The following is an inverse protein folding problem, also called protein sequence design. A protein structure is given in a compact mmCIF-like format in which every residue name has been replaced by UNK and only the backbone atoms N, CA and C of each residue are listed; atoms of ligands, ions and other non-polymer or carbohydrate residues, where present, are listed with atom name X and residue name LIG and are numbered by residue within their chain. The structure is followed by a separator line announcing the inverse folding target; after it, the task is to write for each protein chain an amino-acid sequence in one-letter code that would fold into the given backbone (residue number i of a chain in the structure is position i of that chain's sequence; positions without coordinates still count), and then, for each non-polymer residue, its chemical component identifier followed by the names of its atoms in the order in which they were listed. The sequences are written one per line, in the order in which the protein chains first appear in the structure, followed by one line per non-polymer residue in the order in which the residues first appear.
data_IF_657167151316
#
_entry.id   IF_657167151316
#
_cell.length_a   1.000
_cell.length_b   1.000
_cell.length_c   1.000
_cell.angle_alpha   90.00
_cell.angle_beta   90.00
_cell.angle_gamma   90.00
#
_symmetry.space_group_name_H-M   'P 1'
#
loop_
_entity.id
_entity.type
_entity.pdbx_description
1 polymer ?
#
# COMPACT_ATOMS: atom_id res chain seq x y z
N UNK A 1 -3.70 -4.70 16.20
CA UNK A 1 -2.69 -5.54 15.05
C UNK A 1 -1.58 -4.05 14.56
N UNK A 2 -1.58 -3.07 14.83
CA UNK A 2 -0.55 -2.16 15.22
C UNK A 2 0.64 -2.01 15.49
N UNK A 3 0.67 -2.21 16.75
CA UNK A 3 1.49 -2.59 18.15
C UNK A 3 2.04 -4.52 17.64
N UNK A 4 1.32 -5.09 17.38
CA UNK A 4 1.77 -6.66 16.71
C UNK A 4 2.87 -6.78 15.55
N UNK A 5 2.55 -5.88 14.78
CA UNK A 5 2.88 -5.46 13.56
C UNK A 5 4.54 -5.19 14.10
N UNK A 6 4.65 -3.63 14.79
CA UNK A 6 5.33 -3.27 15.30
C UNK A 6 6.67 -4.51 15.94
N UNK A 7 5.80 -4.91 17.08
CA UNK A 7 6.67 -6.15 17.85
C UNK A 7 7.37 -7.42 16.90
N UNK A 8 6.67 -7.74 15.65
CA UNK A 8 7.14 -8.88 14.99
C UNK A 8 7.96 -8.28 13.81
N UNK A 9 8.17 -7.21 13.87
CA UNK A 9 8.98 -6.25 12.78
C UNK A 9 10.31 -6.66 13.58
N UNK A 10 10.69 -5.52 14.81
CA UNK A 10 11.34 -5.93 15.37
C UNK A 10 12.02 -7.11 15.88
N UNK A 11 11.42 -8.04 15.83
CA UNK A 11 12.20 -9.33 15.75
C UNK A 11 12.31 -10.23 14.45
N UNK A 12 12.48 -9.15 13.56
CA UNK A 12 13.38 -9.14 12.69
C UNK A 12 12.66 -10.09 11.63
N UNK A 13 10.99 -10.27 11.68
CA UNK A 13 10.21 -11.42 10.61
C UNK A 13 9.21 -10.69 9.55
N UNK A 14 9.35 -10.34 8.48
CA UNK A 14 8.87 -10.06 7.28
C UNK A 14 7.12 -10.66 7.79
N UNK A 15 6.19 -9.53 7.57
CA UNK A 15 4.76 -9.87 8.21
C UNK A 15 4.02 -9.38 6.71
N UNK A 16 3.05 -10.46 7.05
CA UNK A 16 1.85 -10.49 6.22
C UNK A 16 0.83 -9.85 6.44
N UNK A 17 0.02 -8.63 6.43
CA UNK A 17 -0.98 -8.20 6.87
C UNK A 17 -1.98 -8.16 6.53
N UNK A 18 -3.25 -9.16 6.67
CA UNK A 18 -4.48 -9.16 6.11
C UNK A 18 -5.70 -8.62 6.83
N UNK A 19 -5.75 -7.30 7.01
CA UNK A 19 -6.76 -6.72 7.63
C UNK A 19 -8.11 -5.79 6.84
N UNK A 20 -9.24 -5.79 7.20
CA UNK A 20 -9.97 -4.97 6.33
C UNK A 20 -9.93 -3.19 6.10
N UNK A 21 -10.27 -2.85 5.21
CA UNK A 21 -10.00 -1.01 4.98
C UNK A 21 -10.57 -0.81 5.65
N UNK A 22 -9.79 0.55 5.65
CA UNK A 22 -10.48 1.31 7.31
C UNK A 22 -10.02 1.35 8.70
N UNK A 23 -8.91 0.32 8.78
CA UNK A 23 -8.52 -0.40 9.96
C UNK A 23 -7.23 0.53 10.64
N UNK A 24 -6.71 1.26 9.41
CA UNK A 24 -4.77 1.81 9.76
C UNK A 24 -3.98 1.08 9.47
N UNK A 25 -4.14 0.13 8.17
CA UNK A 25 -3.20 -0.74 7.88
C UNK A 25 -1.96 -0.13 7.96
N UNK A 26 -2.06 0.93 6.44
CA UNK A 26 -1.12 1.41 5.86
C UNK A 26 -0.49 2.27 7.23
N UNK A 27 -1.03 2.68 8.22
CA UNK A 27 -0.14 3.31 9.13
C UNK A 27 0.98 2.31 9.68
N UNK A 28 0.36 0.98 10.12
CA UNK A 28 0.51 -0.17 10.65
C UNK A 28 1.73 -0.54 10.00
N UNK A 29 1.86 -0.52 8.50
CA UNK A 29 3.22 -0.73 7.71
C UNK A 29 4.51 0.15 7.69
N UNK A 30 4.14 1.23 8.33
CA UNK A 30 5.17 2.24 8.23
C UNK A 30 5.13 2.34 9.65
N UNK A 31 4.97 2.26 10.73
CA UNK A 31 5.51 1.77 12.02
C UNK A 31 7.06 1.75 12.49
N UNK A 32 7.30 0.59 11.72
CA UNK A 32 8.50 -0.23 12.29
C UNK A 32 9.75 0.64 10.89
N UNK A 33 9.32 1.53 10.36
CA UNK A 33 10.01 2.13 9.22
C UNK A 33 10.20 4.00 10.02
N UNK A 34 9.43 4.14 10.57
CA UNK A 34 9.23 5.40 11.07
C UNK A 34 10.02 5.68 12.41
N UNK A 35 9.68 4.32 13.36
CA UNK A 35 10.65 4.17 14.48
C UNK A 35 11.89 4.18 14.37
N UNK A 36 12.66 3.58 13.23
CA UNK A 36 14.19 3.22 12.84
C UNK A 36 14.80 4.63 12.36
N UNK A 37 13.55 4.91 11.64
CA UNK A 37 14.47 6.74 11.18
C UNK A 37 14.59 7.43 12.15
N UNK A 38 13.27 7.49 13.11
CA UNK A 38 13.54 8.69 14.49
C UNK A 38 14.72 7.93 15.54
N UNK A 39 15.20 6.89 15.59
CA UNK A 39 16.66 6.85 16.53
C UNK A 39 17.67 6.84 15.41
N UNK A 40 17.42 6.22 13.97
CA UNK A 40 18.85 6.40 13.42
C UNK A 40 18.76 7.50 11.77
N UNK A 41 18.88 8.42 12.22
CA UNK A 41 18.82 9.46 11.61
C UNK A 41 19.41 9.62 10.31
N UNK A 42 19.29 9.14 8.87
CA UNK A 42 19.98 8.81 7.69
C UNK A 42 19.37 9.67 6.55
N UNK A 43 20.25 10.14 5.47
CA UNK A 43 19.90 10.93 4.82
C UNK A 43 19.99 9.96 3.20
N UNK A 44 19.35 8.65 3.27
CA UNK A 44 19.62 7.84 2.29
C UNK A 44 18.16 7.14 2.24
N UNK A 45 17.80 6.69 1.23
CA UNK A 45 16.78 6.12 1.13
C UNK A 45 16.81 4.45 2.19
N UNK A 46 15.78 4.51 3.15
CA UNK A 46 15.40 3.98 4.10
C UNK A 46 13.92 2.82 3.92
N UNK A 47 13.52 3.12 3.07
CA UNK A 47 11.95 2.43 3.00
C UNK A 47 11.48 2.91 1.51
N UNK A 48 11.18 1.44 0.55
CA UNK A 48 10.38 1.91 -0.26
C UNK A 48 9.25 1.17 -0.11
N UNK A 49 8.19 2.05 -0.56
CA UNK A 49 6.69 1.91 -0.95
C UNK A 49 6.10 1.73 -1.89
N UNK A 50 5.83 0.70 -1.95
CA UNK A 50 5.01 -0.11 -3.74
C UNK A 50 3.38 -0.01 -3.43
N UNK A 51 3.13 0.58 -4.55
CA UNK A 51 1.57 0.27 -4.49
C UNK A 51 0.73 0.15 -6.34
N UNK A 52 -0.09 -0.90 -6.38
CA UNK A 52 -0.35 -1.31 -7.77
C UNK A 52 -0.78 0.59 -8.64
N UNK A 53 -1.60 1.30 -7.25
CA UNK A 53 -1.85 2.17 -7.99
C UNK A 53 -1.18 3.33 -7.77
N UNK A 54 -1.28 4.42 -8.87
CA UNK A 54 -0.45 5.91 -8.63
C UNK A 54 -1.33 6.90 -7.79
N UNK A 55 -2.37 6.81 -8.01
CA UNK A 55 -2.60 7.96 -6.82
C UNK A 55 -2.81 7.21 -5.22
N UNK A 56 -3.07 6.29 -4.84
CA UNK A 56 -2.48 5.28 -3.56
C UNK A 56 -1.60 6.08 -3.23
N UNK A 57 -0.38 6.57 -3.90
CA UNK A 57 0.73 6.66 -3.75
C UNK A 57 1.46 8.09 -3.29
N UNK A 58 -0.26 9.26 -3.95
CA UNK A 58 0.29 10.60 -3.41
C UNK A 58 -0.73 10.52 -2.28
N UNK A 59 -1.93 9.94 -1.98
CA UNK A 59 -2.22 9.82 -1.04
C UNK A 59 -1.96 9.35 0.10
N UNK A 60 -1.00 8.47 0.49
CA UNK A 60 -0.16 8.15 1.37
C UNK A 60 0.34 9.14 1.73
N UNK A 61 1.29 9.09 0.78
CA UNK A 61 2.67 10.61 1.22
C UNK A 61 2.17 11.49 1.71
N UNK A 62 0.90 12.01 1.29
CA UNK A 62 -0.10 13.27 1.95
C UNK A 62 -0.65 13.33 3.43
N UNK A 63 -0.97 11.71 3.98
CA UNK A 63 -1.46 11.25 5.42
C UNK A 63 -0.63 11.04 6.01
N UNK A 64 0.61 10.74 5.84
CA UNK A 64 1.93 10.67 6.23
C UNK A 64 2.93 11.54 6.81
N UNK A 65 3.31 12.58 5.80
CA UNK A 65 3.60 13.76 6.57
C UNK A 65 2.96 14.97 7.49
N UNK A 66 1.94 15.13 7.49
CA UNK A 66 0.95 15.86 8.68
C UNK A 66 2.08 14.60 9.81
N UNK A 67 1.21 13.86 10.54
CA UNK A 67 1.88 12.79 11.79
C UNK A 67 3.16 13.26 11.51
N UNK A 68 4.39 13.18 11.07
CA UNK A 68 5.56 13.19 10.84
C UNK A 68 6.06 14.58 11.09
N UNK A 69 5.37 15.66 11.01
CA UNK A 69 5.62 16.56 10.87
C UNK A 69 5.07 17.08 12.27
N UNK A 70 4.26 16.80 12.87
CA UNK A 70 3.52 17.13 13.90
C UNK A 70 4.83 16.57 15.31
N UNK A 71 5.35 15.54 14.91
CA UNK A 71 6.44 14.46 15.85
C UNK A 71 7.83 15.51 15.72
N UNK A 72 7.63 16.27 14.71
CA UNK A 72 9.39 16.58 14.50
C UNK A 72 10.37 15.85 14.11
N UNK A 73 9.88 15.08 13.56
CA UNK A 73 10.47 13.91 12.48
C UNK A 73 11.65 14.29 11.15
N UNK A 74 12.65 14.49 11.16
CA UNK A 74 13.35 14.82 9.70
C UNK A 74 13.36 13.65 8.86
N UNK A 75 12.20 13.61 8.63
CA UNK A 75 11.87 12.35 7.31
C UNK A 75 11.67 12.86 6.39
N UNK A 76 12.28 12.48 5.09
CA UNK A 76 12.08 13.16 3.68
C UNK A 76 11.20 12.11 2.99
N UNK A 77 10.32 12.79 2.20
CA UNK A 77 9.54 11.62 1.23
C UNK A 77 9.27 12.05 -0.11
N UNK A 78 9.36 11.06 -0.99
CA UNK A 78 9.42 11.43 -2.42
C UNK A 78 8.64 10.34 -2.86
N UNK A 79 7.92 11.12 -4.20
CA UNK A 79 7.38 10.04 -5.29
C UNK A 79 7.71 9.56 -6.47
N UNK A 80 7.68 8.19 -6.72
CA UNK A 80 8.58 8.30 -8.16
C UNK A 80 7.50 6.96 -9.09
N UNK A 81 6.90 7.92 -9.95
CA UNK A 81 5.60 7.20 -10.82
C UNK A 81 5.93 7.49 -12.14
N UNK A 82 5.25 7.26 -12.95
CA UNK A 82 5.49 7.18 -14.32
C UNK A 82 5.09 8.64 -14.83
N UNK A 83 4.53 9.18 -13.86
CA UNK A 83 4.34 10.71 -14.41
C UNK A 83 5.29 11.85 -13.68
N UNK A 84 5.88 11.34 -12.94
CA UNK A 84 7.26 12.03 -12.12
C UNK A 84 8.09 12.52 -13.13
N UNK A 85 8.18 14.08 -13.14
CA UNK A 85 9.22 14.19 -13.89
C UNK A 85 10.80 14.40 -14.30
N UNK A 86 11.17 14.08 -15.27
CA UNK A 86 12.57 13.75 -15.96
C UNK A 86 14.09 14.14 -14.76
N UNK A 87 13.96 15.41 -14.01
CA UNK A 87 14.82 16.16 -13.68
C UNK A 87 14.50 15.43 -11.91
N UNK A 88 13.37 15.32 -11.67
CA UNK A 88 12.86 14.61 -10.39
C UNK A 88 13.35 13.40 -10.14
N UNK A 89 13.09 13.10 -11.02
CA UNK A 89 13.97 11.20 -11.41
C UNK A 89 15.36 11.53 -10.80
N UNK A 90 15.95 11.81 -11.50
CA UNK A 90 17.49 12.11 -11.71
C UNK A 90 17.69 12.61 -10.34
N UNK A 91 17.41 14.05 -9.48
CA UNK A 91 17.41 14.47 -8.16
C UNK A 91 17.43 13.41 -7.25
N UNK A 92 16.51 12.64 -7.19
CA UNK A 92 16.28 10.77 -6.54
C UNK A 92 17.18 10.09 -6.51
N UNK A 93 17.61 10.07 -7.83
CA UNK A 93 18.89 9.19 -7.97
C UNK A 93 20.47 9.67 -7.34
N UNK A 94 20.38 10.93 -7.07
CA UNK A 94 21.83 11.47 -6.27
C UNK A 94 21.56 12.07 -4.61
N UNK A 95 20.43 12.25 -4.41
CA UNK A 95 19.64 12.77 -3.04
C UNK A 95 18.50 11.62 -3.14
N UNK A 96 18.61 10.41 -2.22
CA UNK A 96 17.38 9.85 -2.44
C UNK A 96 16.31 10.30 -1.50
N UNK A 97 15.09 10.09 -1.13
CA UNK A 97 14.02 10.54 0.06
C UNK A 97 14.41 9.21 1.04
N UNK A 98 14.17 9.65 2.07
CA UNK A 98 13.99 8.65 3.42
C UNK A 98 12.98 7.71 3.02
N UNK A 99 11.74 8.01 2.23
CA UNK A 99 10.36 6.83 2.35
C UNK A 99 10.55 7.24 0.60
N UNK A 100 10.24 6.37 -0.12
CA UNK A 100 10.35 6.47 -1.78
C UNK A 100 9.14 5.62 -1.94
N UNK A 101 7.61 6.45 -2.16
CA UNK A 101 6.58 5.61 -2.90
C UNK A 101 6.74 5.70 -4.17
N UNK A 102 6.84 4.51 -4.87
CA UNK A 102 6.00 4.09 -6.13
C UNK A 102 5.42 2.90 -7.00
N UNK A 103 5.12 2.93 -8.07
CA UNK A 103 4.49 2.21 -7.94
C UNK A 103 5.14 0.59 -9.26
N UNK A 104 4.97 -0.45 -9.19
CA UNK A 104 5.58 -1.66 -9.47
C UNK A 104 6.12 -1.56 -10.78
N UNK A 105 5.80 -0.86 -11.91
CA UNK A 105 6.53 -0.90 -13.29
C UNK A 105 7.80 0.41 -12.84
N UNK A 106 7.44 1.58 -11.78
CA UNK A 106 8.78 1.93 -11.59
C UNK A 106 9.91 1.39 -10.73
N UNK A 107 9.25 1.13 -9.90
CA UNK A 107 9.98 0.40 -9.54
C UNK A 107 11.06 -0.72 -9.85
N UNK A 108 10.35 -1.31 -11.27
CA UNK A 108 10.97 -2.28 -11.98
C UNK A 108 11.94 -1.67 -12.66
N UNK A 109 11.78 -0.38 -13.28
CA UNK A 109 12.66 0.60 -14.22
C UNK A 109 13.53 0.85 -13.27
N UNK A 110 13.72 1.55 -11.79
CA UNK A 110 14.55 1.88 -11.05
C UNK A 110 15.36 0.58 -10.84
N UNK A 111 15.17 -0.32 -11.06
CA UNK A 111 15.78 -1.65 -10.78
C UNK A 111 16.82 -1.98 -11.75
N UNK A 112 16.56 -1.64 -12.97
CA UNK A 112 17.41 -1.18 -14.19
C UNK A 112 18.49 0.08 -14.34
N UNK A 113 18.24 0.60 -13.10
CA UNK A 113 19.26 1.66 -13.85
C UNK A 113 20.79 1.50 -12.93
N UNK A 114 22.09 1.75 -13.43
CA UNK A 114 23.06 1.52 -12.83
C UNK A 114 23.29 2.48 -11.73
N UNK A 115 23.20 2.67 -11.58
CA UNK A 115 23.69 3.43 -9.91
C UNK A 115 23.33 2.38 -8.64
N UNK A 116 24.61 1.33 -8.58
CA UNK A 116 24.56 0.44 -7.57
C UNK A 116 24.00 0.85 -5.87
N UNK A 117 24.53 2.30 -5.41
CA UNK A 117 24.54 2.39 -4.40
C UNK A 117 22.93 3.16 -3.81
N UNK A 118 22.12 2.88 -4.34
CA UNK A 118 20.35 3.43 -4.02
C UNK A 118 20.41 2.51 -2.76
N UNK A 119 20.56 1.60 -3.34
CA UNK A 119 19.48 0.91 -2.06
C UNK A 119 20.41 0.50 -0.91
N UNK A 120 21.17 0.67 -0.94
CA UNK A 120 22.41 0.19 0.20
C UNK A 120 21.88 0.28 1.41
N UNK A 121 21.36 1.27 2.10
CA UNK A 121 20.80 1.67 3.10
C UNK A 121 19.15 1.26 3.25
N UNK A 122 18.71 0.32 1.93
CA UNK A 122 17.39 0.28 2.19
C UNK A 122 16.98 -1.13 3.03
N UNK A 123 16.83 -0.44 4.65
CA UNK A 123 15.86 -1.76 5.56
C UNK A 123 14.27 -2.29 4.91
N UNK A 124 13.56 -1.48 5.20
CA UNK A 124 12.28 -2.03 4.76
C UNK A 124 11.61 -1.94 3.35
N UNK A 125 11.14 -2.76 3.10
CA UNK A 125 9.89 -2.62 2.00
C UNK A 125 8.33 -3.34 2.23
N UNK A 126 7.54 -1.68 1.85
CA UNK A 126 6.37 -1.73 2.08
C UNK A 126 5.15 -2.05 0.62
N UNK A 127 4.62 -3.09 0.79
CA UNK A 127 4.03 -3.67 -0.66
C UNK A 127 2.22 -3.54 0.00
N UNK A 128 1.69 -2.40 -0.77
CA UNK A 128 0.74 -2.39 -0.57
C UNK A 128 -0.57 -2.93 -1.62
N UNK A 129 -1.54 -3.07 -1.23
CA UNK A 129 -3.19 -3.78 -1.81
C UNK A 129 -2.40 -5.48 -3.05
N UNK A 130 -1.69 -5.89 -1.85
CA UNK A 130 -0.86 -7.19 -2.28
C UNK A 130 -2.25 -7.75 -2.88
N UNK A 131 -3.56 -8.32 -2.29
CA UNK A 131 -4.62 -8.87 -3.00
C UNK A 131 -4.75 -8.78 -4.50
N UNK A 132 -4.69 -7.25 -5.34
CA UNK A 132 -4.75 -7.40 -6.70
C UNK A 132 -3.42 -7.35 -7.47
N UNK A 133 -2.55 -8.09 -7.33
CA UNK A 133 -1.03 -8.28 -7.57
C UNK A 133 -0.63 -10.00 -7.51
N UNK A 134 -1.46 -10.54 -6.48
CA UNK A 134 -0.88 -12.08 -6.24
C UNK A 134 -1.72 -13.02 -7.36
N UNK A 135 -0.93 -13.87 -7.82
CA UNK A 135 -1.24 -14.32 -9.22
C UNK A 135 -1.52 -13.51 -10.10
N UNK A 136 -0.71 -12.91 -10.62
CA UNK A 136 -0.55 -11.68 -12.11
C UNK A 136 0.52 -11.85 -12.39
N UNK A 137 0.79 -11.46 -13.50
CA UNK A 137 2.34 -11.06 -14.30
C UNK A 137 2.93 -9.51 -13.94
N UNK A 138 2.14 -9.07 -13.20
CA UNK A 138 2.66 -7.96 -11.95
C UNK A 138 3.09 -8.06 -10.90
N UNK A 139 2.41 -8.96 -10.20
CA UNK A 139 3.04 -9.76 -8.66
C UNK A 139 4.19 -10.70 -9.03
N UNK A 140 4.62 -11.35 -10.69
CA UNK A 140 5.05 -12.34 -10.60
C UNK A 140 6.58 -11.31 -11.13
N UNK A 141 6.20 -9.93 -11.93
CA UNK A 141 7.71 -8.88 -12.11
C UNK A 141 8.16 -8.58 -10.90
N UNK A 142 7.17 -8.24 -9.77
CA UNK A 142 7.49 -7.62 -8.34
C UNK A 142 8.55 -8.88 -7.97
N UNK A 143 7.92 -9.72 -7.79
CA UNK A 143 8.44 -10.78 -7.13
C UNK A 143 9.87 -11.10 -7.34
N UNK A 144 10.21 -11.43 -8.81
CA UNK A 144 11.17 -11.39 -9.24
C UNK A 144 12.37 -10.41 -9.30
N UNK A 145 11.96 -9.61 -9.01
CA UNK A 145 12.95 -8.23 -9.13
C UNK A 145 13.11 -7.87 -7.32
N UNK A 146 12.14 -8.32 -6.85
CA UNK A 146 12.50 -8.17 -5.02
C UNK A 146 13.43 -9.31 -4.69
N UNK A 147 13.59 -10.38 -5.47
CA UNK A 147 14.61 -11.63 -4.92
C UNK A 147 15.97 -11.07 -5.65
N UNK A 148 16.08 -10.44 -6.72
CA UNK A 148 17.27 -9.83 -7.01
C UNK A 148 17.68 -8.72 -6.20
N UNK A 149 16.57 -7.99 -5.73
CA UNK A 149 16.93 -6.98 -4.87
C UNK A 149 17.66 -7.31 -3.07
N UNK A 150 17.00 -7.93 -2.89
CA UNK A 150 17.14 -9.01 -1.48
C UNK A 150 18.25 -9.79 -1.27
N UNK A 151 18.73 -10.27 -3.04
CA UNK A 151 20.21 -10.60 -3.36
C UNK A 151 21.06 -9.63 -2.90
N UNK A 152 20.94 -8.79 -3.62
CA UNK A 152 22.31 -7.58 -3.62
C UNK A 152 22.61 -6.90 -2.23
N UNK A 153 21.23 -6.44 -1.50
CA UNK A 153 21.50 -5.81 -0.08
C UNK A 153 20.26 -6.26 0.96
N UNK A 154 21.46 -6.89 2.07
CA UNK A 154 20.80 -8.04 3.05
C UNK A 154 21.10 -6.83 4.24
N UNK A 155 20.40 -7.31 5.41
CA UNK A 155 18.81 -7.47 6.11
C UNK A 155 17.46 -6.72 5.23
N UNK A 156 17.01 -7.22 4.46
CA UNK A 156 16.09 -5.97 3.78
C UNK A 156 14.35 -6.70 4.80
N UNK A 157 13.75 -6.17 5.39
CA UNK A 157 12.53 -6.83 6.07
C UNK A 157 11.14 -6.34 4.74
N UNK A 158 10.45 -7.04 4.31
CA UNK A 158 8.74 -7.10 4.06
C UNK A 158 8.08 -6.81 4.44
N UNK A 159 7.23 -5.94 4.25
CA UNK A 159 5.66 -5.63 5.07
C UNK A 159 5.01 -5.70 3.76
N UNK A 160 3.78 -6.84 3.64
CA UNK A 160 2.84 -6.86 2.84
C UNK A 160 1.32 -6.73 3.51
N UNK A 161 1.12 -5.88 2.70
CA UNK A 161 -0.64 -5.07 3.66
C UNK A 161 -2.00 -5.30 2.20
N UNK A 162 -2.90 -5.59 2.87
CA UNK A 162 -4.23 -6.50 2.02
C UNK A 162 -5.48 -6.08 2.79
N UNK A 163 -6.01 -5.94 2.05
CA UNK A 163 -7.54 -5.55 2.73
C UNK A 163 -8.40 -6.92 2.74
N UNK A 164 -8.40 -8.45 1.95
CA UNK A 164 -8.97 -9.20 1.68
C UNK A 164 -8.33 -10.18 0.32
N UNK A 165 -7.51 -10.79 1.37
CA UNK A 165 -6.62 -12.16 0.95
C UNK A 165 -7.42 -13.46 1.18
N UNK A 166 -7.95 -14.32 0.65
CA UNK A 166 -8.30 -15.43 1.04
C UNK A 166 -7.40 -16.52 1.31
N UNK A 167 -6.20 -16.45 0.70
CA UNK A 167 -5.37 -17.18 1.27
C UNK A 167 -3.81 -16.22 1.68
N UNK A 168 -3.39 -15.87 2.29
CA UNK A 168 -2.08 -14.53 2.75
C UNK A 168 -1.10 -15.33 2.76
N UNK A 169 -1.46 -17.12 2.87
CA UNK A 169 0.27 -17.64 2.83
C UNK A 169 0.66 -17.19 1.15
N UNK A 170 0.34 -17.34 0.44
CA UNK A 170 0.37 -16.94 -0.97
C UNK A 170 1.12 -15.59 -1.14
N UNK A 171 0.74 -14.40 -0.27
CA UNK A 171 1.63 -13.16 -0.11
C UNK A 171 2.61 -13.55 0.65
N UNK A 172 2.68 -14.11 1.62
CA UNK A 172 3.79 -14.47 2.04
C UNK A 172 5.08 -15.04 1.03
N UNK A 173 4.72 -16.36 0.48
CA UNK A 173 5.61 -17.20 -0.43
C UNK A 173 5.83 -16.42 -1.59
N UNK A 174 5.24 -15.36 -2.01
CA UNK A 174 5.54 -14.17 -3.44
C UNK A 174 6.36 -13.27 -2.92
N UNK A 175 6.27 -12.57 -1.86
CA UNK A 175 7.06 -11.57 -1.39
C UNK A 175 7.85 -11.03 -0.02
N UNK A 176 7.38 -12.28 0.85
CA UNK A 176 8.22 -12.56 2.04
C UNK A 176 9.88 -13.41 1.62
N UNK A 177 10.22 -13.36 2.77
CA UNK A 177 12.04 -14.24 2.92
C UNK A 177 10.92 -15.48 3.46
N UNK A 178 11.58 -16.68 3.92
CA UNK A 178 10.83 -17.84 4.47
C UNK A 178 10.68 -17.53 5.87
N UNK A 179 11.22 -16.55 6.55
CA UNK A 179 11.08 -16.27 8.20
C UNK A 179 9.57 -15.16 8.24
N UNK A 180 8.33 -15.54 7.78
CA UNK A 180 7.58 -14.56 7.72
C UNK A 180 5.82 -14.76 8.57
N UNK A 181 5.52 -13.98 9.27
CA UNK A 181 4.14 -13.76 10.11
C UNK A 181 3.18 -13.27 9.16
N UNK A 182 2.14 -14.18 9.78
CA UNK A 182 0.53 -13.66 9.52
C UNK A 182 -0.38 -12.87 10.03
N UNK A 183 -0.40 -11.61 10.21
CA UNK A 183 -1.31 -10.51 11.28
C UNK A 183 -3.09 -10.99 10.91
N UNK A 184 -3.69 -11.58 11.33
CA UNK A 184 -5.22 -11.88 11.01
C UNK A 184 -6.04 -10.77 12.08
N UNK A 185 -6.09 -9.53 12.15
CA UNK A 185 -6.84 -8.96 13.59
C UNK A 185 -8.24 -9.02 12.89
N UNK A 186 -9.17 -10.09 14.36
CA UNK A 186 -10.35 -9.73 14.50
C UNK A 186 -10.89 -8.93 14.71
N UNK A 187 -11.52 -7.90 13.49
CA UNK A 187 -12.31 -6.75 13.55
C UNK A 187 -13.75 -6.88 13.18
N UNK A 188 -14.38 -6.88 14.87
CA UNK A 188 -16.00 -7.12 14.61
C UNK A 188 -17.02 -6.10 14.37
N UNK A 189 -16.64 -5.65 12.96
CA UNK A 189 -17.40 -4.57 12.56
C UNK A 189 -18.82 -5.05 12.19
N UNK A 190 -20.15 -4.78 13.00
CA UNK A 190 -21.38 -5.25 12.35
C UNK A 190 -21.57 -4.60 10.91
N UNK A 191 -21.53 -4.85 9.97
CA UNK A 191 -22.42 -4.58 8.88
C UNK A 191 -23.78 -4.50 8.55
N UNK A 192 -24.78 -3.68 8.30
CA UNK A 192 -25.95 -3.68 8.32
C UNK A 192 -26.27 -3.95 6.94
N UNK A 193 -26.58 -4.91 6.59
CA UNK A 193 -26.61 -5.32 5.00
C UNK A 193 -28.13 -5.09 4.45
N UNK A 194 -28.91 -4.30 3.85
CA UNK A 194 -30.35 -3.71 3.83
C UNK A 194 -30.47 -4.14 1.81
N UNK A 195 -31.30 -5.40 1.41
CA UNK A 195 -32.14 -4.93 0.11
C UNK A 195 -32.98 -4.49 -0.34
N UNK A 196 -32.79 -3.04 -1.33
CA UNK A 196 -33.99 -2.43 -1.37
C UNK A 196 -34.46 -2.60 -2.61
N UNK A 197 -35.77 -3.03 -2.71
CA UNK A 197 -36.36 -2.93 -3.79
C UNK A 197 -37.09 -1.42 -4.59
N UNK A 198 -36.80 -0.79 -5.87
CA UNK A 198 -37.43 0.42 -6.09
C UNK A 198 -38.74 0.56 -6.09
N UNK A 199 -39.37 1.66 -5.93
CA UNK A 199 -40.99 1.62 -5.94
C UNK A 199 -41.73 1.76 -7.43
N UNK A 200 -40.73 2.34 -8.08
CA UNK A 200 -40.70 2.31 -9.61
C UNK A 200 -40.67 0.94 -10.16
N UNK A 201 -41.37 0.69 -11.54
CA UNK A 201 -41.23 -0.90 -12.35
C UNK A 201 -40.09 -0.86 -12.75
N UNK A 202 -39.21 -1.91 -12.82
CA UNK A 202 -37.76 -1.58 -13.47
C UNK A 202 -37.94 -1.98 -15.44
N UNK A 203 -37.46 -0.92 -16.31
CA UNK A 203 -37.98 -0.98 -17.36
C UNK A 203 -37.52 -2.38 -18.54
N UNK A 204 -38.15 -3.00 -19.27
CA UNK A 204 -38.09 -4.15 -19.75
C UNK A 204 -36.36 -3.96 -20.68
N UNK A 205 -35.66 -2.98 -20.74
CA UNK A 205 -34.81 -2.54 -21.80
C UNK A 205 -33.92 -1.52 -21.23
N UNK A 206 -33.93 -1.59 -20.42
CA UNK A 206 -32.73 -0.64 -19.33
C UNK A 206 -31.94 -1.35 -18.54
N UNK A 207 -30.73 -1.24 -18.85
CA UNK A 207 -29.67 -0.89 -18.13
C UNK A 207 -29.20 -0.25 -17.01
N UNK A 208 -29.66 1.12 -17.17
CA UNK A 208 -29.69 2.42 -16.81
C UNK A 208 -30.44 2.00 -15.47
N UNK A 209 -29.83 2.47 -14.40
CA UNK A 209 -30.77 2.55 -12.73
C UNK A 209 -31.42 3.56 -12.84
N UNK A 210 -31.86 4.44 -13.72
CA UNK A 210 -32.89 6.01 -13.60
C UNK A 210 -34.45 5.57 -12.69
N UNK A 211 -34.64 4.48 -12.97
CA UNK A 211 -35.77 4.41 -11.79
C UNK A 211 -35.76 3.91 -10.73
N UNK A 212 -34.20 4.07 -10.10
CA UNK A 212 -34.07 3.36 -8.76
C UNK A 212 -33.49 5.21 -7.77
N UNK A 213 -33.43 6.19 -8.84
CA UNK A 213 -32.49 7.15 -8.45
C UNK A 213 -33.10 8.03 -7.67
N UNK A 214 -34.69 8.02 -7.78
CA UNK A 214 -35.52 9.09 -6.65
C UNK A 214 -35.25 8.28 -4.94
N UNK A 215 -35.51 7.12 -5.23
CA UNK A 215 -35.59 5.88 -3.90
C UNK A 215 -33.63 6.04 -3.18
N UNK A 216 -32.99 5.82 -4.26
CA UNK A 216 -31.16 6.02 -3.78
C UNK A 216 -31.10 8.10 -3.09
N UNK A 217 -31.76 8.20 -3.47
CA UNK A 217 -31.77 10.26 -3.06
C UNK A 217 -32.42 10.32 -1.99
N UNK A 218 -33.52 9.85 -1.53
CA UNK A 218 -34.43 9.41 -0.51
C UNK A 218 -32.98 8.80 0.87
N UNK A 219 -33.04 8.21 0.38
CA UNK A 219 -31.82 7.20 1.38
C UNK A 219 -30.14 7.94 1.76
N UNK A 220 -30.07 8.72 0.72
CA UNK A 220 -29.01 9.54 1.39
C UNK A 220 -28.83 10.46 1.48
N UNK A 221 -30.06 11.50 1.75
CA UNK A 221 -30.21 12.86 1.91
C UNK A 221 -29.70 13.59 3.19
N UNK A 222 -30.07 12.48 4.41
CA UNK A 222 -29.25 12.87 5.71
C UNK A 222 -27.86 12.18 5.92
N UNK A 223 -27.07 11.55 5.28
CA UNK A 223 -25.88 10.26 5.53
C UNK A 223 -24.60 10.93 4.39
N UNK A 224 -24.20 10.51 4.33
CA UNK A 224 -22.69 10.45 3.09
C UNK A 224 -22.82 8.82 3.16
N UNK A 225 -22.73 9.02 1.97
CA UNK A 225 -22.80 7.83 0.92
C UNK A 225 -21.90 7.56 -0.15
N UNK A 226 -21.62 6.21 -0.74
CA UNK A 226 -20.49 5.96 -1.46
C UNK A 226 -21.33 5.30 -2.79
N UNK A 227 -21.90 5.75 -3.98
CA UNK A 227 -22.79 4.97 -4.68
C UNK A 227 -21.68 4.02 -5.57
N UNK A 228 -21.85 3.22 -5.86
CA UNK A 228 -21.51 1.96 -6.96
C UNK A 228 -22.10 1.94 -8.12
N UNK A 229 -21.33 2.44 -8.89
CA UNK A 229 -22.25 2.16 -10.24
C UNK A 229 -21.55 1.01 -10.85
N UNK A 230 -22.21 0.04 -12.15
CA UNK A 230 -21.62 -0.75 -13.08
C UNK A 230 -21.30 -0.09 -14.50
N UNK A 231 -22.16 0.96 -14.55
CA UNK A 231 -21.33 2.16 -16.06
C UNK A 231 -21.49 3.15 -15.94
N UNK A 232 -20.42 4.16 -16.64
CA UNK A 232 -20.17 5.58 -16.66
C UNK A 232 -21.11 6.25 -17.11
#
# INVERSE_FOLDING_TARGET
HQIDLLEKSKKGFDVVLNSPTGTGKTLAGFLPSIEDLAQNNTKKLHTLYISPLKSLTYDIERNLKKPINEMNLDISFGTRTGDTQFSIKKKQLISPPNILFTTIESFVLLMAEKKKDLFKNLKFIIIDEVHSIVNTKRGELLSLNLVRLKNKVKPIQTITLSATLKNPEEAGNYFCSQNYVILKPKINKKISLKILNSKNKVPWSGHMADYACEDIYEIILNRSAIIFVNTR
#
